data_IF_687387623012
#
_entry.id   IF_687387623012
#
_cell.length_a   1.000
_cell.length_b   1.000
_cell.length_c   1.000
_cell.angle_alpha   90.00
_cell.angle_beta   90.00
_cell.angle_gamma   90.00
#
_symmetry.space_group_name_H-M   'P 1'
#
loop_
_entity.id
_entity.type
_entity.pdbx_description
1 polymer ?
#
# COMPACT_ATOMS: atom_id res chain seq x y z
N UNK A 1 -7.80 3.87 4.30
CA UNK A 1 -6.54 3.45 3.75
C UNK A 1 -5.57 3.06 4.63
N UNK A 2 -5.53 4.22 6.15
CA UNK A 2 -4.98 4.21 6.98
C UNK A 2 -4.69 3.54 8.20
N UNK A 3 -5.97 2.56 8.27
CA UNK A 3 -7.00 1.46 9.35
C UNK A 3 -7.43 1.00 8.42
N UNK A 4 -7.58 0.24 7.47
CA UNK A 4 -8.17 -1.14 7.20
C UNK A 4 -7.66 -1.11 5.45
N UNK A 5 -7.68 -2.37 5.18
CA UNK A 5 -8.20 -2.65 4.14
C UNK A 5 -8.86 -2.31 2.67
N UNK A 6 -8.49 -1.82 1.53
CA UNK A 6 -9.47 -0.58 0.87
C UNK A 6 -8.91 -1.46 -0.50
N UNK A 7 -10.01 -1.44 -1.57
CA UNK A 7 -9.90 -1.52 -2.86
C UNK A 7 -9.16 -0.90 -3.98
N UNK A 8 -9.30 0.27 -3.77
CA UNK A 8 -8.32 1.41 -4.28
C UNK A 8 -6.72 0.69 -4.45
N UNK A 9 -6.49 0.82 -2.66
CA UNK A 9 -5.04 0.57 -2.28
C UNK A 9 -4.75 -0.96 -2.87
N UNK A 10 -5.74 -2.02 -3.05
CA UNK A 10 -5.40 -3.02 -3.75
C UNK A 10 -4.99 -3.24 -4.94
N UNK A 11 -5.96 -1.97 -5.82
CA UNK A 11 -5.51 -2.08 -6.72
C UNK A 11 -4.48 -1.47 -7.46
N UNK A 12 -4.03 -0.58 -6.72
CA UNK A 12 -2.81 0.15 -6.67
C UNK A 12 -1.44 -0.70 -6.54
N UNK A 13 -1.42 -1.61 -5.54
CA UNK A 13 -0.47 -2.41 -5.03
C UNK A 13 -0.58 -3.65 -6.23
N UNK A 14 -1.08 -4.10 -6.80
CA UNK A 14 -1.15 -4.97 -7.59
C UNK A 14 -1.01 -4.73 -9.10
N UNK A 15 -1.30 -3.43 -9.56
CA UNK A 15 -0.82 -2.85 -10.60
C UNK A 15 0.54 -2.68 -10.37
N UNK A 16 1.39 -2.23 -9.40
CA UNK A 16 2.73 -2.01 -9.52
C UNK A 16 3.44 -3.29 -9.10
N UNK A 17 2.98 -4.60 -8.36
CA UNK A 17 3.32 -5.76 -8.09
C UNK A 17 3.67 -6.52 -9.48
N UNK A 18 2.43 -6.41 -10.45
CA UNK A 18 2.00 -7.15 -11.66
C UNK A 18 3.40 -6.40 -12.80
N UNK A 19 3.57 -5.19 -12.81
CA UNK A 19 4.65 -3.99 -13.29
C UNK A 19 5.62 -4.88 -13.74
N UNK A 20 6.65 -5.07 -12.21
CA UNK A 20 7.57 -5.69 -11.77
C UNK A 20 7.56 -6.97 -12.13
N UNK A 21 6.34 -7.99 -11.93
CA UNK A 21 6.16 -9.44 -12.87
C UNK A 21 7.19 -10.26 -11.70
N UNK A 22 8.15 -11.08 -12.39
CA UNK A 22 8.79 -12.04 -11.40
C UNK A 22 9.99 -11.20 -10.99
N UNK A 23 10.15 -10.08 -11.07
CA UNK A 23 11.18 -9.39 -10.13
C UNK A 23 10.93 -9.22 -8.63
N UNK A 24 9.66 -8.84 -8.40
CA UNK A 24 8.76 -8.65 -7.36
C UNK A 24 8.14 -9.75 -6.99
N UNK A 25 8.38 -10.40 -5.86
CA UNK A 25 7.23 -11.29 -5.14
C UNK A 25 6.58 -10.59 -4.45
N UNK A 26 6.81 -9.68 -4.01
CA UNK A 26 5.55 -8.74 -3.10
C UNK A 26 5.69 -7.13 -2.93
N UNK A 27 4.75 -6.41 -3.15
CA UNK A 27 5.11 -4.95 -2.72
C UNK A 27 4.13 -4.66 -1.29
N UNK A 28 4.99 -3.42 -1.02
CA UNK A 28 4.47 -3.09 0.12
C UNK A 28 4.62 -1.19 0.03
N UNK A 29 3.64 -0.36 0.12
CA UNK A 29 3.05 0.48 0.17
C UNK A 29 2.67 1.19 1.29
N UNK A 30 3.53 2.57 1.77
CA UNK A 30 2.96 3.12 3.18
C UNK A 30 1.52 3.81 2.67
N UNK A 31 0.58 3.94 3.43
CA UNK A 31 -1.12 4.43 3.52
C UNK A 31 -0.75 5.92 2.99
N UNK A 32 0.23 6.58 3.52
CA UNK A 32 0.43 8.14 3.60
C UNK A 32 0.77 8.48 2.07
N UNK A 33 1.41 7.62 1.02
CA UNK A 33 1.42 7.77 -0.17
C UNK A 33 0.23 8.18 -1.12
N UNK A 34 -0.83 7.70 -0.39
CA UNK A 34 -2.58 7.23 -1.09
C UNK A 34 -2.65 8.35 -0.52
N UNK A 35 -3.45 9.45 -1.08
CA UNK A 35 -4.27 10.96 -0.99
C UNK A 35 -5.52 10.48 -1.69
N UNK A 36 -6.65 11.20 -1.27
CA UNK A 36 -7.96 11.05 -1.21
C UNK A 36 -8.94 10.33 -0.24
N UNK A 37 -9.39 11.06 0.18
CA UNK A 37 -10.87 10.57 1.23
C UNK A 37 -11.82 10.13 0.38
N UNK A 38 -11.82 10.23 -0.72
CA UNK A 38 -13.54 10.29 -1.66
C UNK A 38 -13.41 9.28 -2.39
N UNK A 39 -14.60 8.28 -2.11
CA UNK A 39 -15.03 7.29 -2.94
C UNK A 39 -15.29 7.69 -4.74
N UNK A 40 -14.28 6.45 -4.98
CA UNK A 40 -13.56 7.40 -6.97
C UNK A 40 -15.39 6.33 -6.98
N UNK A 41 -16.30 7.24 -7.77
CA UNK A 41 -17.78 6.60 -8.48
C UNK A 41 -17.33 5.69 -9.91
N UNK A 42 -17.82 5.04 -9.97
CA UNK A 42 -17.71 3.68 -10.97
C UNK A 42 -17.76 4.30 -12.24
N UNK A 43 -16.70 4.21 -13.17
CA UNK A 43 -16.75 4.24 -14.59
C UNK A 43 -15.32 4.06 -15.02
N UNK A 44 -14.67 5.32 -15.99
CA UNK A 44 -13.69 5.27 -16.35
C UNK A 44 -12.36 5.40 -14.83
N UNK A 45 -11.45 5.20 -15.25
CA UNK A 45 -10.22 5.69 -14.21
C UNK A 45 -9.42 6.83 -15.28
N UNK A 46 -9.34 7.77 -14.88
CA UNK A 46 -8.71 8.59 -15.71
C UNK A 46 -7.27 9.11 -15.19
N UNK A 47 -6.21 9.12 -15.72
CA UNK A 47 -4.95 9.62 -15.72
C UNK A 47 -5.03 10.70 -14.35
N UNK A 48 -6.15 11.45 -14.27
CA UNK A 48 -6.59 12.58 -13.28
C UNK A 48 -6.65 11.88 -11.82
N UNK A 49 -7.72 10.75 -12.09
CA UNK A 49 -7.83 10.12 -11.20
C UNK A 49 -6.46 9.36 -10.38
N UNK A 50 -5.93 9.14 -11.31
CA UNK A 50 -4.64 8.23 -10.39
C UNK A 50 -3.28 9.47 -9.64
N UNK A 51 -3.64 10.51 -10.25
CA UNK A 51 -2.70 11.95 -10.10
C UNK A 51 -3.24 12.27 -8.70
N UNK A 52 -4.72 12.26 -8.70
CA UNK A 52 -5.58 12.72 -7.41
C UNK A 52 -4.90 11.62 -6.39
N UNK A 53 -4.78 10.12 -6.38
CA UNK A 53 -4.81 9.34 -5.84
C UNK A 53 -3.27 8.86 -5.19
N UNK A 54 -2.70 9.17 -6.25
CA UNK A 54 -0.86 9.23 -5.71
C UNK A 54 -0.12 10.35 -6.45
N UNK A 55 -0.18 12.42 -5.42
CA UNK A 55 -0.04 12.90 -6.55
C UNK A 55 1.78 12.93 -5.96
N UNK A 56 2.35 12.06 -5.47
CA UNK A 56 3.67 12.53 -5.21
C UNK A 56 4.73 11.90 -6.08
N UNK A 57 5.22 11.93 -6.76
CA UNK A 57 6.30 11.22 -7.97
C UNK A 57 7.66 10.64 -7.15
N UNK A 58 6.81 9.67 -6.40
CA UNK A 58 8.05 8.61 -5.47
C UNK A 58 8.91 7.59 -6.59
N UNK A 59 9.85 7.64 -6.42
CA UNK A 59 10.51 5.83 -6.64
C UNK A 59 10.24 4.88 -6.27
N UNK A 60 9.89 3.94 -7.32
CA UNK A 60 9.82 2.05 -6.53
C UNK A 60 11.25 1.75 -6.37
N UNK A 61 11.66 0.96 -5.73
CA UNK A 61 12.99 0.36 -5.36
C UNK A 61 12.67 -0.71 -5.10
N UNK A 62 13.28 -1.55 -5.63
CA UNK A 62 13.46 -3.37 -5.71
C UNK A 62 14.32 -3.34 -4.45
N UNK A 63 14.54 -4.53 -3.33
CA UNK A 63 14.81 -4.53 -2.22
C UNK A 63 14.65 -5.98 -1.70
N UNK A 64 16.04 -6.79 -1.71
CA UNK A 64 15.75 -8.00 -1.32
C UNK A 64 15.99 -7.71 0.20
N UNK A 65 15.22 -8.71 0.86
CA UNK A 65 14.97 -8.44 2.60
C UNK A 65 14.84 -10.05 2.58
N UNK A 66 15.15 -10.35 4.20
CA UNK A 66 14.76 -11.43 5.03
C UNK A 66 13.32 -11.41 5.85
N UNK A 67 12.86 -12.30 5.36
CA UNK A 67 11.50 -12.48 6.35
C UNK A 67 11.94 -11.87 7.80
N UNK A 68 12.19 -11.88 8.78
CA UNK A 68 12.44 -11.23 10.03
C UNK A 68 12.48 -9.71 9.65
N UNK A 69 13.09 -9.37 8.86
CA UNK A 69 13.09 -7.96 8.50
C UNK A 69 11.46 -7.50 8.25
N UNK A 70 10.95 -8.07 7.23
CA UNK A 70 9.75 -8.18 6.70
C UNK A 70 8.66 -7.59 7.77
N UNK A 71 8.64 -9.03 8.70
CA UNK A 71 7.77 -8.74 9.97
C UNK A 71 8.19 -7.75 10.99
N UNK A 72 9.69 -7.47 10.97
CA UNK A 72 9.71 -6.57 11.78
C UNK A 72 8.85 -4.71 10.88
N UNK A 73 8.89 -4.89 9.75
CA UNK A 73 8.21 -3.44 9.27
C UNK A 73 6.68 -3.55 9.25
N UNK A 74 6.09 -5.08 9.24
CA UNK A 74 4.21 -4.80 9.83
C UNK A 74 4.46 -4.44 10.66
N UNK A 75 4.89 -4.87 11.65
CA UNK A 75 5.10 -5.08 13.36
C UNK A 75 4.71 -3.26 13.72
N UNK A 76 5.86 -2.12 12.93
CA UNK A 76 6.16 -0.75 12.99
C UNK A 76 4.89 -0.37 11.86
N UNK A 77 4.62 -0.83 10.86
CA UNK A 77 3.38 -0.38 9.96
C UNK A 77 1.97 0.15 10.76
N UNK A 78 1.51 -1.44 11.56
CA UNK A 78 0.25 -1.38 12.56
C UNK A 78 0.60 -0.52 13.74
N UNK A 79 2.01 0.02 14.17
CA UNK A 79 2.50 0.40 15.67
C UNK A 79 1.65 1.24 15.94
N UNK A 80 0.81 1.97 15.42
CA UNK A 80 0.03 3.04 15.84
C UNK A 80 -1.41 2.77 15.59
N UNK A 81 -2.16 1.16 15.09
CA UNK A 81 -3.14 1.51 15.00
C UNK A 81 -3.97 2.02 16.56
N UNK A 82 -5.39 2.68 16.72
CA UNK A 82 -5.97 2.62 15.26
C UNK A 82 -5.73 4.11 14.84
N UNK A 83 -4.26 4.67 15.01
CA UNK A 83 -4.23 6.06 14.74
C UNK A 83 -4.08 6.09 13.31
N UNK A 84 -4.75 7.30 12.31
CA UNK A 84 -4.29 7.43 11.12
C UNK A 84 -3.32 7.84 10.76
N UNK A 85 -2.03 6.76 10.56
CA UNK A 85 -0.69 7.38 10.34
C UNK A 85 -0.52 6.77 9.02
N UNK A 86 0.22 7.66 8.47
CA UNK A 86 0.76 7.05 6.96
C UNK A 86 1.58 6.09 7.13
N UNK A 87 2.28 5.58 7.87
CA UNK A 87 2.95 4.30 8.44
C UNK A 87 2.29 3.01 7.94
N UNK A 88 0.81 3.09 8.42
CA UNK A 88 0.32 1.72 7.79
C UNK A 88 0.23 1.90 6.20
N UNK A 89 0.45 0.52 6.38
CA UNK A 89 0.77 -0.22 4.87
C UNK A 89 -0.33 -1.03 4.09
N UNK A 90 -0.29 -0.87 2.59
CA UNK A 90 -1.02 -1.52 2.05
C UNK A 90 0.19 -2.48 1.03
N UNK A 91 -0.45 -3.70 1.06
CA UNK A 91 0.39 -5.04 -0.09
C UNK A 91 -0.13 -5.49 -1.02
N UNK A 92 0.76 -6.04 -1.58
CA UNK A 92 0.27 -7.47 -2.94
C UNK A 92 1.29 -8.04 -2.63
N UNK A 93 0.63 -9.60 -3.03
CA UNK A 93 1.49 -11.01 -3.34
C UNK A 93 1.35 -11.38 -1.63
N UNK A 94 0.82 -11.08 -0.97
CA UNK A 94 1.06 -11.62 0.56
C UNK A 94 -0.24 -11.22 1.52
N UNK A 95 -0.34 -11.79 2.56
CA UNK A 95 -1.60 -11.43 3.82
C UNK A 95 -1.00 -11.79 4.90
N UNK A 96 -1.41 -10.70 6.10
CA UNK A 96 -1.29 -10.76 7.39
C UNK A 96 -1.90 -10.34 7.91
N UNK A 97 -2.31 -10.74 9.84
CA UNK A 97 -3.32 -10.08 10.29
C UNK A 97 -2.29 -9.98 11.67
N UNK A 98 -2.92 -8.63 12.40
CA UNK A 98 -2.59 -8.42 13.44
C UNK A 98 -3.32 -8.52 14.79
N UNK A 99 -2.82 -8.36 16.00
CA UNK A 99 -3.41 -8.05 16.99
C UNK A 99 -3.49 -6.33 17.73
N UNK A 100 -5.05 -5.73 17.59
CA UNK A 100 -5.10 -4.51 17.77
C UNK A 100 -4.44 -3.97 18.98
N UNK A 101 -4.46 -5.01 20.17
CA UNK A 101 -3.91 -4.44 21.30
C UNK A 101 -2.73 -4.05 21.53
#
# INVERSE_FOLDING_TARGET
MRSKETNSANFITDLVRTHFDQACDLFLLNSGTLRSNQIIPRGDITIRTIQDLIPYPDKVVLLKVRGDLLKSLLENAVSAFPALEGKFCSISGFAFSFDPE
#
